data_IF_654798336839
#
_entry.id   IF_654798336839
#
_cell.length_a   1.000
_cell.length_b   1.000
_cell.length_c   1.000
_cell.angle_alpha   90.00
_cell.angle_beta   90.00
_cell.angle_gamma   90.00
#
_symmetry.space_group_name_H-M   'P 1'
#
loop_
_entity.id
_entity.type
_entity.pdbx_description
1 polymer ?
#
# COMPACT_ATOMS: atom_id res chain seq x y z
N UNK A 1 10.80 -67.08 -8.62
CA UNK A 1 11.73 -66.47 -8.18
C UNK A 1 11.60 -64.84 -8.60
N UNK A 2 11.34 -63.86 -7.36
CA UNK A 2 11.96 -62.28 -7.73
C UNK A 2 12.06 -61.80 -9.13
N UNK A 3 11.56 -61.07 -9.46
CA UNK A 3 11.96 -59.50 -9.33
C UNK A 3 10.95 -58.57 -9.55
N UNK A 4 10.59 -57.73 -8.37
CA UNK A 4 10.27 -56.56 -8.48
C UNK A 4 10.79 -55.09 -9.05
N UNK A 5 10.15 -54.72 -9.98
CA UNK A 5 11.20 -53.32 -10.30
C UNK A 5 9.80 -52.08 -9.71
N UNK A 6 10.17 -51.38 -8.96
CA UNK A 6 9.31 -50.02 -8.59
C UNK A 6 9.41 -49.61 -9.74
N UNK A 7 8.08 -48.90 -10.28
CA UNK A 7 8.42 -47.67 -10.85
C UNK A 7 7.74 -46.72 -10.23
N UNK A 8 8.70 -45.65 -9.88
CA UNK A 8 8.22 -44.73 -8.99
C UNK A 8 7.80 -43.35 -9.88
N UNK A 9 7.10 -42.98 -9.76
CA UNK A 9 6.50 -41.47 -10.52
C UNK A 9 7.33 -40.58 -10.23
N UNK A 10 7.80 -40.04 -11.23
CA UNK A 10 9.05 -38.82 -11.11
C UNK A 10 7.89 -37.74 -11.23
N UNK A 11 7.81 -37.07 -9.92
CA UNK A 11 6.72 -36.24 -9.58
C UNK A 11 7.89 -34.46 -9.91
N UNK A 12 7.74 -34.25 -11.34
CA UNK A 12 8.25 -32.48 -11.41
C UNK A 12 7.75 -31.93 -11.19
N UNK A 13 8.41 -31.33 -10.32
CA UNK A 13 8.22 -30.29 -9.42
C UNK A 13 8.55 -29.10 -10.25
N UNK A 14 8.13 -28.06 -11.18
CA UNK A 14 8.62 -27.02 -11.21
C UNK A 14 8.24 -25.77 -10.69
N UNK A 15 9.46 -25.50 -9.80
CA UNK A 15 9.62 -24.37 -8.86
C UNK A 15 9.75 -23.01 -9.82
N UNK A 16 8.62 -22.29 -9.59
CA UNK A 16 8.30 -20.91 -10.08
C UNK A 16 9.40 -20.18 -8.76
N UNK A 17 10.39 -20.05 -8.93
CA UNK A 17 11.35 -18.80 -8.41
C UNK A 17 10.83 -17.39 -9.33
N UNK A 18 9.87 -16.61 -8.41
CA UNK A 18 9.35 -15.38 -8.71
C UNK A 18 10.52 -14.59 -8.12
N UNK A 19 11.25 -14.15 -9.21
CA UNK A 19 12.46 -13.09 -9.09
C UNK A 19 11.36 -11.59 -8.57
N UNK A 20 11.37 -11.51 -7.21
CA UNK A 20 11.18 -10.43 -6.55
C UNK A 20 12.54 -9.46 -7.00
N UNK A 21 12.02 -8.66 -7.88
CA UNK A 21 12.77 -7.34 -8.70
C UNK A 21 12.40 -6.29 -7.73
N UNK A 22 13.95 -5.86 -7.21
CA UNK A 22 13.67 -4.66 -6.27
C UNK A 22 13.26 -3.39 -6.63
N UNK A 23 12.10 -2.63 -5.84
CA UNK A 23 11.67 -1.33 -6.68
C UNK A 23 13.21 -0.19 -6.86
N UNK A 24 12.93 0.40 -7.87
CA UNK A 24 13.75 1.30 -8.50
C UNK A 24 13.62 2.84 -7.75
N UNK A 25 14.74 3.30 -7.29
CA UNK A 25 14.53 4.77 -6.54
C UNK A 25 13.71 5.87 -7.61
N UNK A 26 13.77 5.74 -8.98
CA UNK A 26 12.60 6.38 -10.20
C UNK A 26 11.47 6.15 -9.78
N UNK A 27 10.93 4.37 -9.59
CA UNK A 27 9.53 4.31 -9.71
C UNK A 27 9.04 4.42 -7.96
N UNK A 28 9.72 5.05 -7.32
CA UNK A 28 9.77 4.83 -6.46
C UNK A 28 9.28 6.56 -5.78
N UNK A 29 9.45 7.60 -6.55
CA UNK A 29 9.46 8.85 -6.95
C UNK A 29 8.37 8.79 -7.24
N UNK A 30 8.19 8.07 -8.53
CA UNK A 30 6.50 8.40 -9.49
C UNK A 30 5.31 7.89 -8.61
N UNK A 31 5.67 6.92 -7.55
CA UNK A 31 4.38 6.40 -6.94
C UNK A 31 4.42 7.20 -5.64
N UNK A 32 5.66 8.13 -4.80
CA UNK A 32 5.54 9.05 -4.01
C UNK A 32 4.45 10.15 -4.17
N UNK A 33 4.82 10.66 -5.34
CA UNK A 33 4.13 12.18 -6.25
C UNK A 33 2.47 11.70 -6.34
N UNK A 34 2.29 10.13 -6.46
CA UNK A 34 0.94 9.59 -7.28
C UNK A 34 0.29 9.84 -5.43
N UNK A 35 1.57 9.22 -4.39
CA UNK A 35 0.73 8.79 -3.17
C UNK A 35 0.06 10.60 -2.76
N UNK A 36 1.00 11.38 -2.54
CA UNK A 36 0.39 12.67 -2.09
C UNK A 36 -1.17 12.90 -2.51
N UNK A 37 -1.50 12.46 -3.86
CA UNK A 37 -2.82 13.14 -3.98
C UNK A 37 -3.66 12.32 -3.75
N UNK A 38 -3.48 10.72 -3.60
CA UNK A 38 -4.51 9.92 -2.57
C UNK A 38 -4.73 10.57 -1.67
N UNK A 39 -3.47 10.37 -0.73
CA UNK A 39 -3.48 10.87 0.50
C UNK A 39 -4.84 12.48 0.99
N UNK A 40 -4.08 13.35 -0.05
CA UNK A 40 -5.25 15.05 0.07
C UNK A 40 -6.62 13.93 -0.20
N UNK A 41 -6.77 13.48 -1.75
CA UNK A 41 -8.34 13.22 -1.81
C UNK A 41 -9.03 12.36 -0.21
N UNK A 42 -8.48 11.61 0.28
CA UNK A 42 -8.94 11.12 1.53
C UNK A 42 -8.90 11.88 2.77
N UNK A 43 -7.87 12.95 3.07
CA UNK A 43 -7.53 14.11 3.63
C UNK A 43 -9.15 14.48 3.44
N UNK A 44 -9.41 15.40 2.48
CA UNK A 44 -10.52 16.57 1.94
C UNK A 44 -12.13 15.32 2.26
N UNK A 45 -11.99 13.95 2.29
CA UNK A 45 -13.00 13.18 2.08
C UNK A 45 -13.53 13.28 3.63
N UNK A 46 -12.29 12.69 4.94
CA UNK A 46 -12.29 12.44 5.88
C UNK A 46 -12.92 13.89 6.52
N UNK A 47 -12.32 14.94 6.28
CA UNK A 47 -12.22 16.67 6.61
C UNK A 47 -14.14 17.08 6.38
N UNK A 48 -14.65 17.45 5.41
CA UNK A 48 -15.71 17.59 4.73
C UNK A 48 -16.84 16.62 4.28
N UNK A 49 -16.77 15.10 4.21
CA UNK A 49 -18.12 14.38 3.73
C UNK A 49 -18.43 14.25 4.93
N UNK A 50 -19.54 14.37 5.25
CA UNK A 50 -20.12 13.57 6.44
C UNK A 50 -20.58 12.02 6.09
N UNK A 51 -20.51 11.54 5.07
CA UNK A 51 -21.23 9.94 4.52
C UNK A 51 -19.53 9.64 4.35
N UNK A 52 -18.61 9.93 5.27
CA UNK A 52 -17.07 9.25 5.56
C UNK A 52 -17.19 8.49 6.58
N UNK A 53 -17.94 9.21 7.64
CA UNK A 53 -18.10 8.93 9.00
C UNK A 53 -18.40 7.77 9.38
N UNK A 54 -17.62 6.94 9.99
CA UNK A 54 -17.58 4.98 10.55
C UNK A 54 -17.42 3.88 9.26
N UNK A 55 -16.88 4.94 8.02
CA UNK A 55 -17.07 3.74 7.04
C UNK A 55 -15.38 2.94 7.07
N UNK A 56 -15.56 1.86 6.61
CA UNK A 56 -14.29 0.75 6.51
C UNK A 56 -13.53 1.55 5.48
N UNK A 57 -12.34 1.17 6.46
CA UNK A 57 -10.76 1.86 5.22
C UNK A 57 -11.11 1.84 3.61
N UNK A 58 -11.58 0.09 3.01
CA UNK A 58 -11.56 0.36 1.57
C UNK A 58 -12.65 1.29 0.80
N UNK A 59 -13.71 1.23 1.64
CA UNK A 59 -15.12 2.21 1.38
C UNK A 59 -15.05 3.32 1.08
N UNK A 60 -14.00 4.04 2.26
CA UNK A 60 -13.49 5.26 2.43
C UNK A 60 -12.40 5.64 1.78
N UNK A 61 -11.54 4.38 1.16
CA UNK A 61 -10.63 5.00 -0.19
C UNK A 61 -11.67 5.03 -1.61
N UNK A 62 -12.68 4.36 -1.68
CA UNK A 62 -12.94 3.95 -3.02
C UNK A 62 -13.87 5.49 -2.71
N UNK A 63 -14.69 5.82 -1.65
CA UNK A 63 -15.11 7.03 -2.21
C UNK A 63 -13.95 8.42 -2.51
N UNK A 64 -13.06 8.29 -1.60
CA UNK A 64 -12.05 9.78 -1.61
C UNK A 64 -11.86 9.61 -3.05
N UNK A 65 -11.91 7.98 -3.82
CA UNK A 65 -10.86 8.17 -5.06
C UNK A 65 -11.66 8.32 -6.25
N UNK A 66 -13.24 8.09 -5.98
CA UNK A 66 -14.23 7.71 -7.14
C UNK A 66 -14.92 9.04 -8.19
N UNK A 67 -14.11 10.02 -7.54
CA UNK A 67 -13.91 11.35 -8.76
C UNK A 67 -13.50 11.23 -9.61
N UNK A 68 -12.35 10.27 -9.17
CA UNK A 68 -10.59 10.68 -10.43
C UNK A 68 -10.44 9.20 -10.10
N UNK A 69 -10.95 8.15 -10.87
CA UNK A 69 -10.24 6.66 -10.64
C UNK A 69 -8.70 6.73 -11.06
N UNK A 70 -8.51 7.63 -11.63
CA UNK A 70 -6.70 7.51 -12.48
C UNK A 70 -5.96 7.67 -11.27
N UNK A 71 -6.31 8.22 -10.02
CA UNK A 71 -5.36 8.47 -8.74
C UNK A 71 -4.98 6.95 -8.73
N UNK A 72 -5.96 6.00 -8.47
CA UNK A 72 -5.41 4.42 -7.97
C UNK A 72 -4.50 3.49 -9.09
N UNK A 73 -4.42 4.09 -10.27
CA UNK A 73 -3.57 3.48 -11.27
C UNK A 73 -2.64 2.92 -11.11
N UNK A 74 -1.72 3.95 -10.59
CA UNK A 74 -0.60 3.60 -10.45
C UNK A 74 0.16 2.89 -9.43
N UNK A 75 -0.87 2.30 -8.35
CA UNK A 75 -1.11 1.17 -7.47
C UNK A 75 -2.02 0.13 -8.05
N UNK A 76 -1.65 -0.12 -9.19
CA UNK A 76 -2.48 -1.88 -9.76
C UNK A 76 -1.40 -2.98 -9.03
N UNK A 77 -2.01 -3.98 -8.30
CA UNK A 77 -0.90 -4.68 -8.14
C UNK A 77 -0.43 -4.89 -6.51
N UNK A 78 -0.50 -3.31 -6.02
CA UNK A 78 -0.08 -2.93 -4.67
C UNK A 78 -1.37 -2.95 -3.87
N UNK A 79 -0.89 -2.67 -2.66
CA UNK A 79 -1.79 -2.99 -1.33
C UNK A 79 -2.06 -1.44 -0.93
N UNK A 80 -3.16 -0.75 -0.92
CA UNK A 80 -3.46 0.52 -0.21
C UNK A 80 -4.34 0.96 0.05
N UNK A 81 -3.67 1.11 1.43
CA UNK A 81 -4.25 1.05 3.39
C UNK A 81 -4.64 2.72 3.46
N UNK A 82 -5.53 3.05 4.42
CA UNK A 82 -5.97 4.06 5.16
C UNK A 82 -6.33 4.01 6.54
N UNK A 83 -5.45 4.92 6.69
CA UNK A 83 -5.97 5.48 8.25
C UNK A 83 -6.52 6.62 8.44
N UNK A 84 -7.75 6.79 9.69
CA UNK A 84 -8.31 7.48 9.91
C UNK A 84 -8.18 7.73 11.60
N UNK A 85 -7.65 8.87 11.46
CA UNK A 85 -7.83 9.62 13.05
C UNK A 85 -8.67 10.73 13.26
N UNK A 86 -9.52 10.88 13.63
CA UNK A 86 -10.71 11.74 13.46
C UNK A 86 -11.04 12.58 12.56
N UNK A 87 -10.82 13.74 11.99
CA UNK A 87 -10.68 14.58 10.95
C UNK A 87 -9.06 14.75 9.99
N UNK A 88 -7.92 13.61 10.52
CA UNK A 88 -6.93 13.88 9.91
C UNK A 88 -7.32 11.92 9.38
N UNK A 89 -5.92 12.25 8.39
CA UNK A 89 -5.85 10.46 7.90
C UNK A 89 -4.14 10.61 7.08
N UNK A 90 -4.02 9.59 7.10
CA UNK A 90 -2.90 8.79 5.92
C UNK A 90 -3.28 7.58 5.58
N UNK A 91 -1.92 7.49 4.49
CA UNK A 91 -2.43 6.45 3.33
C UNK A 91 -1.16 5.76 3.52
N UNK A 92 -1.44 4.41 3.15
CA UNK A 92 0.32 3.56 3.15
C UNK A 92 -0.06 2.73 1.93
N UNK A 93 1.26 2.66 1.86
CA UNK A 93 1.40 1.97 0.11
C UNK A 93 2.19 0.69 0.60
N UNK A 94 1.92 -0.72 0.47
CA UNK A 94 2.42 -2.19 0.75
C UNK A 94 2.54 -2.97 -0.40
N UNK A 95 4.05 -3.41 -0.71
CA UNK A 95 3.62 -5.13 -1.69
C UNK A 95 2.41 -5.23 -1.91
N UNK A 96 2.29 -6.14 -3.09
CA UNK A 96 0.92 -6.72 -2.98
C UNK A 96 0.97 -7.86 -1.79
N UNK A 97 -0.78 -8.21 -1.32
CA UNK A 97 -1.27 -8.78 -0.15
C UNK A 97 -0.65 -8.54 0.80
N UNK A 98 -0.14 -7.52 1.49
CA UNK A 98 0.12 -6.69 2.58
C UNK A 98 1.50 -7.13 3.03
N UNK A 99 2.59 -6.84 2.31
CA UNK A 99 3.82 -7.50 1.72
C UNK A 99 4.86 -6.21 2.63
N UNK A 100 5.53 -6.36 1.92
CA UNK A 100 6.80 -4.69 2.80
C UNK A 100 5.74 -3.03 2.88
N UNK A 101 6.40 -2.72 3.39
CA UNK A 101 5.83 -1.02 3.50
C UNK A 101 6.56 -0.52 2.52
N UNK A 102 6.16 0.36 1.35
CA UNK A 102 6.86 1.06 0.37
C UNK A 102 7.31 2.53 0.71
N UNK A 103 5.54 3.16 0.78
CA UNK A 103 5.25 4.66 0.87
C UNK A 103 4.77 4.95 1.85
N UNK A 104 4.59 5.61 3.25
CA UNK A 104 3.59 6.46 3.51
C UNK A 104 3.40 7.87 3.84
N UNK A 105 1.85 8.49 3.70
CA UNK A 105 2.09 9.72 3.86
C UNK A 105 0.41 10.46 4.56
N UNK A 106 0.42 11.03 5.40
CA UNK A 106 -0.63 11.90 6.16
C UNK A 106 -0.81 12.81 4.78
N UNK A 107 -2.56 12.87 4.93
CA UNK A 107 -3.20 13.68 3.52
C UNK A 107 -3.26 15.44 3.96
N UNK A 108 -2.45 15.86 5.05
CA UNK A 108 -2.18 16.89 5.23
C UNK A 108 -1.29 17.75 4.77
N UNK A 109 -0.12 16.81 4.14
CA UNK A 109 1.50 17.59 3.64
C UNK A 109 1.62 17.75 2.28
N UNK A 110 2.37 18.29 2.25
CA UNK A 110 2.77 18.72 0.42
C UNK A 110 3.43 18.05 -0.26
N UNK A 111 4.61 17.40 0.69
CA UNK A 111 5.15 16.21 0.01
C UNK A 111 5.04 15.06 1.01
N UNK A 112 5.74 13.74 0.62
CA UNK A 112 5.62 12.59 0.68
C UNK A 112 6.61 12.60 2.25
N UNK A 113 5.98 12.39 3.44
CA UNK A 113 6.45 11.90 4.69
C UNK A 113 7.11 10.76 5.22
N UNK A 114 7.00 9.61 4.32
CA UNK A 114 8.05 8.70 4.53
C UNK A 114 8.29 7.52 3.39
N UNK A 115 9.69 7.42 2.60
CA UNK A 115 10.12 6.73 2.04
C UNK A 115 10.56 5.50 2.25
N UNK A 116 10.11 4.29 2.65
CA UNK A 116 10.07 2.97 3.36
C UNK A 116 10.40 1.51 2.57
N UNK A 117 9.92 2.11 1.11
CA UNK A 117 11.04 0.84 0.70
C UNK A 117 12.45 0.63 0.86
N UNK A 118 13.25 1.14 1.05
CA UNK A 118 14.75 1.36 1.21
C UNK A 118 15.01 1.50 2.79
N UNK A 119 14.52 1.44 3.45
CA UNK A 119 15.03 1.17 4.79
C UNK A 119 15.39 -0.31 4.82
N UNK A 120 16.70 -0.48 5.60
CA UNK A 120 17.37 -1.84 5.87
C UNK A 120 16.15 -2.25 6.95
N UNK A 121 15.33 -2.23 7.38
CA UNK A 121 14.49 -3.11 8.48
C UNK A 121 13.84 -3.94 7.81
N UNK A 122 13.02 -4.16 8.72
CA UNK A 122 11.36 -5.42 8.84
C UNK A 122 10.30 -3.75 8.17
N UNK A 123 10.40 -3.77 7.33
CA UNK A 123 9.21 -2.39 7.01
C UNK A 123 7.76 -3.34 7.45
N UNK A 124 7.16 -3.73 7.78
CA UNK A 124 5.81 -4.36 8.02
C UNK A 124 4.62 -3.27 7.62
N UNK A 125 3.47 -3.83 6.76
CA UNK A 125 2.57 -3.18 6.09
C UNK A 125 1.81 -2.84 7.14
N UNK A 126 2.32 -1.56 8.03
CA UNK A 126 1.83 -1.32 9.23
C UNK A 126 1.94 0.50 9.16
N UNK A 127 0.99 1.15 9.75
CA UNK A 127 1.32 2.62 9.61
C UNK A 127 2.46 3.35 10.90
N UNK A 128 3.20 4.06 10.67
CA UNK A 128 4.48 4.57 11.73
C UNK A 128 4.07 6.19 11.60
N UNK A 129 3.38 6.99 11.12
CA UNK A 129 3.08 7.64 10.95
C UNK A 129 2.01 8.47 12.17
N UNK A 130 2.11 9.50 12.99
CA UNK A 130 1.52 9.96 14.04
C UNK A 130 1.24 10.90 13.49
N UNK A 131 -0.31 10.55 12.94
CA UNK A 131 -1.24 11.60 12.30
C UNK A 131 -1.66 12.80 12.84
N UNK A 132 -2.00 12.67 14.10
CA UNK A 132 -2.19 13.66 15.31
C UNK A 132 -1.12 14.96 15.12
N UNK A 133 0.12 14.16 15.49
CA UNK A 133 1.58 15.43 15.54
C UNK A 133 1.71 16.05 13.95
N UNK A 134 1.81 15.06 13.16
CA UNK A 134 2.09 15.34 11.81
C UNK A 134 0.95 16.69 11.13
N UNK A 135 -0.33 16.85 11.12
CA UNK A 135 -1.33 17.29 10.95
C UNK A 135 -2.18 17.92 12.04
N UNK A 136 -0.90 18.49 13.20
CA UNK A 136 -1.51 19.55 13.99
C UNK A 136 -2.10 20.85 13.18
N UNK A 137 -3.50 20.99 12.98
CA UNK A 137 -4.03 21.83 12.21
C UNK A 137 -5.52 22.40 12.92
#
# INVERSE_FOLDING_TARGET
MKNIYKIIPLLAVCLFTGCATRPSAQEMNYLASALTKVSAAVDATVRHRRPADGLPEAELLQLSTAHDPALMKSFDGLTVRVLRDGRDSAVLVCEARGGKALLEDAGCTAKLDQHRWNSGGVDRCEFTVDVKKVCAR
#
